data_IF_361110730463
#
_entry.id   IF_361110730463
#
_cell.length_a   1.000
_cell.length_b   1.000
_cell.length_c   1.000
_cell.angle_alpha   90.00
_cell.angle_beta   90.00
_cell.angle_gamma   90.00
#
_symmetry.space_group_name_H-M   'P 1'
#
loop_
_entity.id
_entity.type
_entity.pdbx_description
1 polymer ?
#
# COMPACT_ATOMS: atom_id res chain seq x y z
N UNK A 1 18.68 -15.49 2.96
CA UNK A 1 18.26 -14.24 2.89
C UNK A 1 19.35 -13.25 2.40
N UNK A 2 19.14 -13.19 1.26
CA UNK A 2 20.18 -12.55 0.06
C UNK A 2 21.57 -11.69 0.64
N UNK A 3 20.83 -10.66 1.19
CA UNK A 3 22.05 -10.08 2.29
C UNK A 3 23.19 -10.52 3.31
N UNK A 4 23.00 -11.37 3.45
CA UNK A 4 24.34 -12.54 3.99
C UNK A 4 25.14 -13.05 3.17
N UNK A 5 24.78 -12.94 1.50
CA UNK A 5 25.77 -13.16 0.35
C UNK A 5 26.65 -12.12 0.31
N UNK A 6 27.68 -12.71 0.12
CA UNK A 6 29.30 -11.35 0.09
C UNK A 6 28.91 -11.22 -2.03
N UNK A 7 28.84 -11.77 -2.92
CA UNK A 7 28.68 -11.88 -3.81
C UNK A 7 27.42 -10.78 -4.48
N UNK A 8 26.18 -10.83 -3.72
CA UNK A 8 24.94 -9.74 -3.25
C UNK A 8 25.37 -8.89 -3.11
N UNK A 9 25.73 -8.56 -1.81
CA UNK A 9 26.69 -7.37 -0.87
C UNK A 9 27.34 -6.61 -1.95
N UNK A 10 28.37 -7.44 -2.53
CA UNK A 10 29.52 -6.94 -3.26
C UNK A 10 28.87 -6.12 -4.76
N UNK A 11 27.76 -7.05 -5.08
CA UNK A 11 26.90 -6.63 -6.23
C UNK A 11 26.46 -5.06 -6.46
N UNK A 12 25.46 -5.15 -5.26
CA UNK A 12 24.98 -3.71 -4.39
C UNK A 12 25.76 -2.49 -4.32
N UNK A 13 26.91 -3.32 -3.71
CA UNK A 13 28.16 -2.04 -3.59
C UNK A 13 28.68 -1.27 -4.79
N UNK A 14 28.86 -2.18 -5.73
CA UNK A 14 29.91 -1.60 -6.83
C UNK A 14 28.20 -0.78 -7.73
N UNK A 15 27.24 -1.07 -7.58
CA UNK A 15 25.77 -0.69 -8.31
C UNK A 15 25.49 0.71 -7.54
N UNK A 16 25.75 1.11 -6.06
CA UNK A 16 25.54 2.09 -5.47
C UNK A 16 26.40 2.90 -5.39
N UNK A 17 28.12 2.58 -5.79
CA UNK A 17 28.99 3.49 -6.13
C UNK A 17 29.27 4.10 -7.33
N UNK A 18 28.48 3.56 -8.91
CA UNK A 18 28.60 3.62 -9.82
C UNK A 18 27.53 4.55 -9.88
N UNK A 19 26.39 4.68 -9.23
CA UNK A 19 25.11 5.29 -9.89
C UNK A 19 25.77 6.63 -10.23
N UNK A 20 25.20 6.90 -11.57
CA UNK A 20 25.01 8.42 -12.06
C UNK A 20 24.11 9.47 -11.21
N UNK A 21 24.94 10.38 -10.47
CA UNK A 21 23.55 11.46 -9.94
C UNK A 21 23.49 10.80 -8.89
N UNK A 22 24.14 10.17 -7.76
CA UNK A 22 24.14 9.58 -6.37
C UNK A 22 25.27 10.41 -5.86
N UNK A 23 25.40 10.59 -4.71
CA UNK A 23 26.42 10.97 -3.55
C UNK A 23 26.55 10.16 -2.88
N UNK A 24 26.78 8.75 -3.50
CA UNK A 24 27.11 7.69 -2.39
C UNK A 24 28.84 7.59 -2.16
N UNK A 25 28.92 7.55 -0.86
CA UNK A 25 30.29 7.45 -0.27
C UNK A 25 30.58 5.71 0.19
N UNK A 26 32.01 5.23 0.11
CA UNK A 26 31.98 3.84 0.75
C UNK A 26 31.62 3.75 1.74
N UNK A 27 32.05 4.64 2.90
CA UNK A 27 31.33 4.80 4.24
C UNK A 27 30.33 4.77 4.57
N UNK A 28 29.29 5.58 3.69
CA UNK A 28 27.50 5.52 3.51
C UNK A 28 27.20 4.09 3.01
N UNK A 29 27.41 3.06 1.87
CA UNK A 29 27.33 1.65 1.65
C UNK A 29 27.30 0.80 2.62
N UNK A 30 28.60 0.49 3.16
CA UNK A 30 29.27 0.13 4.35
C UNK A 30 28.42 0.11 5.54
N UNK A 31 27.88 1.85 5.94
CA UNK A 31 26.95 1.65 6.98
C UNK A 31 25.45 1.32 6.43
N UNK A 32 24.77 1.68 5.50
CA UNK A 32 23.62 0.29 4.67
C UNK A 32 23.74 -0.72 4.76
N UNK A 33 24.52 -1.16 4.61
CA UNK A 33 24.50 -2.74 4.85
C UNK A 33 24.74 -3.20 6.22
N UNK A 34 25.30 -2.72 7.02
CA UNK A 34 25.63 -2.85 8.31
C UNK A 34 23.85 -2.40 8.99
N UNK A 35 23.78 -1.70 8.94
CA UNK A 35 22.47 -1.30 9.48
C UNK A 35 21.58 -2.04 8.75
N UNK A 36 21.44 -2.62 7.31
CA UNK A 36 20.58 -4.04 6.91
C UNK A 36 20.35 -5.20 7.75
N UNK A 37 21.95 -5.78 7.74
CA UNK A 37 22.04 -6.72 8.76
C UNK A 37 21.79 -6.51 10.17
N UNK A 38 21.99 -5.66 10.65
CA UNK A 38 21.80 -5.51 12.18
C UNK A 38 19.75 -5.51 12.17
N UNK A 39 18.89 -4.75 11.12
CA UNK A 39 17.68 -4.72 10.93
C UNK A 39 17.20 -6.15 10.60
N UNK A 40 18.23 -6.74 9.84
CA UNK A 40 17.65 -8.12 9.61
C UNK A 40 17.58 -9.13 10.74
N UNK A 41 18.65 -8.99 11.60
CA UNK A 41 18.93 -9.67 12.83
C UNK A 41 17.60 -9.63 13.81
N UNK A 42 17.32 -8.52 14.13
CA UNK A 42 16.40 -7.46 14.74
C UNK A 42 14.71 -8.11 14.87
N UNK A 43 14.54 -8.52 13.10
CA UNK A 43 13.41 -9.57 12.46
C UNK A 43 13.65 -10.94 12.69
N UNK A 44 14.69 -11.49 12.89
CA UNK A 44 15.03 -12.80 12.68
C UNK A 44 14.87 -13.25 14.62
N UNK A 45 15.12 -11.90 15.22
CA UNK A 45 15.34 -12.90 16.79
C UNK A 45 13.53 -12.06 17.47
N UNK A 46 12.63 -11.54 16.88
CA UNK A 46 11.55 -10.80 17.56
C UNK A 46 10.44 -11.30 16.29
N UNK A 47 10.61 -11.62 14.93
CA UNK A 47 9.58 -11.61 14.32
C UNK A 47 9.17 -10.43 13.55
N UNK A 48 9.48 -9.18 14.19
CA UNK A 48 8.61 -7.81 13.23
C UNK A 48 10.00 -7.10 14.04
N UNK A 49 9.96 -5.74 12.87
CA UNK A 49 11.07 -4.33 12.89
C UNK A 49 10.33 -2.87 12.06
N UNK A 50 10.14 -2.22 13.17
CA UNK A 50 9.89 -1.04 12.53
C UNK A 50 10.65 -0.22 11.60
N UNK A 51 9.90 0.03 10.84
CA UNK A 51 10.42 0.68 9.71
C UNK A 51 10.55 2.06 8.69
N UNK A 52 9.95 2.74 9.64
CA UNK A 52 9.63 3.99 10.02
C UNK A 52 9.52 4.77 10.96
N UNK A 53 10.22 6.05 11.50
CA UNK A 53 9.69 7.00 12.60
C UNK A 53 8.00 7.01 12.89
N UNK A 54 7.53 6.40 12.83
CA UNK A 54 6.29 6.79 13.59
C UNK A 54 4.97 5.68 13.13
N UNK A 55 5.74 4.57 14.30
CA UNK A 55 4.55 3.02 14.12
C UNK A 55 4.09 2.45 13.22
N UNK A 56 4.88 2.77 12.58
CA UNK A 56 4.73 1.08 10.87
C UNK A 56 5.91 -0.04 11.14
N UNK A 57 5.34 -0.75 11.59
CA UNK A 57 6.24 -2.18 11.80
C UNK A 57 5.55 -3.40 10.71
N UNK A 58 6.57 -3.68 10.42
CA UNK A 58 6.80 -5.15 9.31
C UNK A 58 6.95 -6.32 10.46
N UNK A 59 6.06 -6.96 10.03
CA UNK A 59 6.08 -8.20 10.15
C UNK A 59 5.95 -9.57 9.14
N UNK A 60 6.73 -10.68 8.56
CA UNK A 60 6.04 -11.49 7.67
C UNK A 60 5.49 -12.82 8.81
N UNK A 61 5.23 -12.99 10.04
CA UNK A 61 4.41 -13.92 10.62
C UNK A 61 3.32 -13.03 11.66
N UNK A 62 3.05 -11.93 11.19
CA UNK A 62 1.84 -11.18 12.18
C UNK A 62 0.43 -12.07 12.08
N UNK A 63 0.73 -12.63 10.65
CA UNK A 63 -0.32 -12.89 9.97
C UNK A 63 -0.49 -14.79 10.08
N UNK A 64 -1.08 -15.38 10.95
CA UNK A 64 -1.00 -16.89 10.95
C UNK A 64 -1.60 -17.59 9.38
N UNK A 65 -1.02 -18.66 9.32
CA UNK A 65 -0.91 -19.30 7.98
C UNK A 65 -2.77 -19.56 7.27
N UNK A 66 -3.04 -19.91 8.22
CA UNK A 66 -4.89 -20.08 7.55
C UNK A 66 -5.05 -19.08 6.91
N UNK A 67 -5.59 -17.45 7.72
CA UNK A 67 -6.19 -16.48 6.93
C UNK A 67 -5.59 -15.95 5.83
N UNK A 68 -3.92 -16.39 5.92
CA UNK A 68 -3.12 -16.12 4.34
C UNK A 68 -3.13 -16.66 3.22
N UNK A 69 -3.09 -18.04 4.08
CA UNK A 69 -3.84 -18.85 2.51
C UNK A 69 -5.07 -19.04 2.18
N UNK A 70 -5.65 -18.52 3.00
CA UNK A 70 -7.04 -18.67 2.40
C UNK A 70 -7.32 -17.05 1.95
N UNK A 71 -6.76 -16.07 2.30
CA UNK A 71 -6.76 -14.47 1.35
C UNK A 71 -5.59 -15.36 0.06
N UNK A 72 -4.99 -15.73 -0.20
CA UNK A 72 -4.18 -15.89 -1.44
C UNK A 72 -5.04 -16.90 -2.24
N UNK A 73 -5.82 -18.02 -1.68
CA UNK A 73 -6.50 -18.72 -2.58
C UNK A 73 -7.89 -17.96 -2.89
N UNK A 74 -8.71 -17.21 -2.49
CA UNK A 74 -9.46 -15.90 -2.55
C UNK A 74 -9.12 -15.21 -3.75
N UNK A 75 -7.91 -14.49 -3.87
CA UNK A 75 -7.12 -13.55 -4.76
C UNK A 75 -7.05 -14.02 -5.67
N UNK A 76 -6.78 -15.58 -5.79
CA UNK A 76 -5.52 -16.10 -7.55
C UNK A 76 -6.53 -16.44 -8.37
N UNK A 77 -7.62 -16.30 -8.25
CA UNK A 77 -8.86 -15.52 -9.88
C UNK A 77 -8.57 -14.60 -10.15
N UNK A 78 -7.97 -13.55 -9.84
CA UNK A 78 -8.05 -12.35 -9.75
C UNK A 78 -6.64 -11.94 -10.38
N UNK A 79 -5.34 -12.67 -9.86
CA UNK A 79 -4.18 -12.29 -10.81
C UNK A 79 -4.13 -13.75 -11.70
N UNK A 80 -4.57 -14.91 -11.72
CA UNK A 80 -4.07 -15.89 -12.81
C UNK A 80 -5.25 -15.66 -14.10
N UNK A 81 -5.10 -14.07 -13.80
CA UNK A 81 -5.90 -14.24 -15.61
C UNK A 81 -5.28 -14.40 -16.83
N UNK A 82 -6.28 -14.66 -17.64
CA UNK A 82 -5.78 -14.39 -19.49
C UNK A 82 -4.05 -13.12 -19.48
N UNK A 83 -2.84 -13.07 -20.45
CA UNK A 83 -2.23 -12.21 -20.26
C UNK A 83 -2.97 -10.86 -20.65
N UNK A 84 -3.96 -10.81 -21.51
CA UNK A 84 -4.18 -9.96 -22.50
C UNK A 84 -5.45 -8.98 -21.29
N UNK A 85 -5.50 -9.78 -20.07
CA UNK A 85 -6.39 -9.09 -19.01
C UNK A 85 -5.97 -8.61 -17.68
N UNK A 86 -4.49 -8.93 -17.92
CA UNK A 86 -3.18 -8.79 -17.09
C UNK A 86 -3.19 -7.46 -16.77
N UNK A 87 -3.57 -6.43 -15.54
CA UNK A 87 -3.22 -4.87 -15.53
C UNK A 87 -2.33 -4.65 -14.95
N UNK A 88 -0.71 -4.34 -15.33
CA UNK A 88 0.18 -4.25 -14.94
C UNK A 88 0.48 -2.75 -14.36
N UNK A 89 0.80 -2.45 -13.27
CA UNK A 89 1.15 -1.01 -12.46
C UNK A 89 1.97 -0.30 -14.21
N UNK A 90 1.50 0.97 -14.33
CA UNK A 90 2.37 2.17 -14.96
C UNK A 90 3.48 1.86 -14.34
N UNK A 91 5.00 1.58 -15.45
CA UNK A 91 6.16 2.25 -14.87
C UNK A 91 6.90 1.23 -14.19
N UNK A 92 6.11 -0.22 -13.87
CA UNK A 92 6.43 -1.37 -13.18
C UNK A 92 7.71 -2.26 -13.97
N UNK A 93 7.26 -2.30 -14.88
CA UNK A 93 8.06 -3.37 -16.23
C UNK A 93 7.34 -5.20 -16.14
N UNK A 94 6.03 -5.08 -15.92
CA UNK A 94 5.36 -5.83 -16.29
C UNK A 94 5.90 -6.51 -14.65
N UNK A 95 5.75 -6.05 -13.30
CA UNK A 95 6.07 -6.86 -12.30
C UNK A 95 5.44 -6.77 -11.05
N UNK A 96 4.35 -5.45 -11.52
CA UNK A 96 3.83 -5.51 -10.47
C UNK A 96 2.02 -5.11 -10.30
N UNK A 97 1.75 -6.08 -10.42
CA UNK A 97 0.00 -6.62 -11.09
C UNK A 97 -0.93 -5.52 -10.01
N UNK A 98 -1.93 -4.80 -10.93
CA UNK A 98 -2.67 -3.99 -10.23
C UNK A 98 -3.93 -4.99 -10.10
N UNK A 99 -4.21 -5.82 -9.18
CA UNK A 99 -5.39 -6.74 -8.81
C UNK A 99 -6.86 -5.65 -8.98
N UNK A 100 -7.01 -4.67 -8.28
CA UNK A 100 -7.81 -3.48 -9.01
C UNK A 100 -7.21 -2.20 -8.48
N UNK A 101 -6.57 -1.47 -9.65
CA UNK A 101 -5.88 -0.35 -9.93
C UNK A 101 -7.00 0.51 -8.51
N UNK A 102 -6.44 1.33 -7.95
CA UNK A 102 -7.17 2.50 -6.84
C UNK A 102 -7.64 3.64 -8.08
N UNK A 103 -6.68 4.02 -8.54
CA UNK A 103 -7.63 5.16 -9.87
C UNK A 103 -8.44 4.83 -10.57
N UNK A 104 -9.23 3.82 -10.92
CA UNK A 104 -10.58 3.01 -11.35
C UNK A 104 -11.73 3.28 -11.07
N UNK A 105 -11.88 3.41 -8.86
CA UNK A 105 -12.79 3.50 -7.76
C UNK A 105 -12.74 4.96 -7.39
N UNK A 106 -12.46 6.04 -8.00
CA UNK A 106 -12.05 7.11 -7.22
C UNK A 106 -13.61 7.53 -6.51
N UNK A 107 -14.06 8.14 -5.65
CA UNK A 107 -14.83 9.20 -5.50
C UNK A 107 -14.78 9.94 -6.32
N UNK A 108 -16.09 10.62 -6.74
CA UNK A 108 -16.66 11.59 -7.78
C UNK A 108 -17.79 11.57 -7.16
N UNK A 109 -17.47 13.65 -6.93
CA UNK A 109 -18.67 14.31 -6.62
C UNK A 109 -20.05 14.69 -7.63
N UNK A 110 -20.53 14.73 -7.32
CA UNK A 110 -22.14 14.52 -8.05
C UNK A 110 -22.34 13.48 -9.14
N UNK A 111 -21.51 12.14 -9.12
CA UNK A 111 -22.06 11.11 -9.37
C UNK A 111 -21.82 10.12 -8.38
N UNK A 112 -20.80 9.78 -7.70
CA UNK A 112 -20.29 8.71 -5.94
C UNK A 112 -21.86 8.40 -5.52
N UNK A 113 -22.30 7.89 -5.22
CA UNK A 113 -23.61 7.37 -3.88
C UNK A 113 -22.96 7.33 -2.95
N UNK A 114 -23.45 7.34 -1.48
CA UNK A 114 -22.71 7.11 -0.55
C UNK A 114 -24.15 6.97 0.38
N UNK A 115 -23.61 5.80 1.96
CA UNK A 115 -24.90 6.36 2.71
C UNK A 115 -24.20 6.77 3.56
N UNK A 116 -24.89 7.61 4.31
CA UNK A 116 -24.61 8.44 5.39
C UNK A 116 -24.42 8.53 6.61
N UNK A 117 -25.50 7.16 7.43
CA UNK A 117 -25.56 7.35 8.59
C UNK A 117 -25.78 5.11 8.64
N UNK A 118 -25.06 5.04 7.33
CA UNK A 118 -25.04 2.94 7.75
C UNK A 118 -23.84 2.68 7.38
N UNK A 119 -23.35 1.84 8.11
CA UNK A 119 -22.10 0.88 7.32
C UNK A 119 -22.83 -0.15 6.97
N UNK A 120 -22.26 -0.42 5.68
CA UNK A 120 -22.61 -1.45 4.61
C UNK A 120 -21.36 -2.87 4.82
N UNK A 121 -22.05 -3.97 4.74
CA UNK A 121 -21.37 -5.59 5.44
C UNK A 121 -20.83 -5.77 3.94
N UNK A 122 -19.55 -6.99 4.13
CA UNK A 122 -19.23 -7.78 3.25
C UNK A 122 -20.00 -8.66 2.83
N UNK A 123 -21.51 -9.00 3.63
CA UNK A 123 -22.53 -9.97 2.67
C UNK A 123 -24.27 -8.89 2.18
N UNK A 124 -24.03 -8.13 2.22
CA UNK A 124 -24.73 -7.03 1.79
C UNK A 124 -24.61 -5.98 0.66
N UNK A 125 -22.83 -5.82 0.78
CA UNK A 125 -22.63 -4.84 -0.26
C UNK A 125 -22.60 -4.93 -1.57
N UNK A 126 -22.99 -6.25 -2.03
CA UNK A 126 -23.01 -6.33 -3.78
C UNK A 126 -24.52 -6.33 -3.97
N UNK A 127 -25.78 -6.50 -3.26
CA UNK A 127 -27.15 -6.58 -3.00
C UNK A 127 -27.41 -4.90 -2.88
N UNK A 128 -26.80 -4.28 -1.99
CA UNK A 128 -26.68 -2.50 -2.12
C UNK A 128 -26.38 -1.76 -2.91
N UNK A 129 -25.28 -2.52 -3.89
CA UNK A 129 -24.70 -1.89 -4.82
C UNK A 129 -25.83 -0.78 -5.47
N UNK A 130 -25.35 0.68 -5.43
CA UNK A 130 -25.61 1.57 -5.87
C UNK A 130 -27.10 2.50 -5.19
N UNK A 131 -27.57 2.00 -3.70
CA UNK A 131 -28.33 2.58 -2.92
C UNK A 131 -27.50 3.88 -2.42
N UNK A 132 -28.17 4.68 -1.86
CA UNK A 132 -27.58 6.20 -0.92
C UNK A 132 -27.82 6.89 -2.19
N UNK A 133 -27.37 8.03 -1.54
CA UNK A 133 -28.01 9.25 -2.29
C UNK A 133 -26.52 9.95 -3.51
N UNK A 134 -26.43 10.38 -4.15
CA UNK A 134 -25.42 11.53 -4.53
C UNK A 134 -25.13 12.09 -3.85
N UNK A 135 -23.46 12.23 -3.78
CA UNK A 135 -22.63 12.96 -2.99
C UNK A 135 -22.58 14.34 -3.88
N UNK A 136 -23.12 15.19 -2.93
CA UNK A 136 -22.63 16.50 -4.06
C UNK A 136 -21.49 17.11 -3.62
N UNK A 137 -20.87 17.65 -5.15
CA UNK A 137 -19.91 18.65 -4.78
C UNK A 137 -19.86 19.58 -3.29
N UNK A 138 -18.44 20.07 -2.75
CA UNK A 138 -18.22 20.78 -1.77
C UNK A 138 -18.71 22.18 -1.92
N UNK A 139 -19.48 22.60 -1.42
CA UNK A 139 -19.52 24.07 -1.05
C UNK A 139 -18.68 25.05 -1.21
N UNK A 140 -17.29 24.69 -0.23
CA UNK A 140 -15.64 25.20 0.26
C UNK A 140 -14.88 25.02 -1.56
N UNK A 141 -15.37 26.27 -2.04
CA UNK A 141 -14.86 26.34 -3.50
C UNK A 141 -14.69 27.06 -4.57
N UNK A 142 -16.21 28.01 -4.42
CA UNK A 142 -16.93 28.77 -5.29
C UNK A 142 -16.42 29.79 -4.83
N UNK A 143 -15.24 30.36 -4.08
CA UNK A 143 -14.16 31.85 -3.72
C UNK A 143 -12.88 30.75 -4.37
N UNK A 144 -12.22 31.73 -4.61
CA UNK A 144 -10.89 32.45 -5.54
C UNK A 144 -10.46 30.57 -5.02
N UNK A 145 -9.94 29.72 -6.01
CA UNK A 145 -9.24 28.27 -6.12
C UNK A 145 -7.65 28.30 -5.66
N UNK A 146 -7.67 28.24 -4.18
CA UNK A 146 -6.29 28.69 -3.80
C UNK A 146 -5.40 27.17 -3.82
N UNK A 147 -4.40 27.76 -4.92
CA UNK A 147 -3.25 26.69 -5.74
C UNK A 147 -2.43 25.86 -4.70
N UNK A 148 -2.85 26.14 -3.41
CA UNK A 148 -2.01 25.35 -2.39
C UNK A 148 -3.61 24.54 -1.93
N UNK A 149 -4.68 24.14 -2.38
CA UNK A 149 -5.21 23.22 -1.60
C UNK A 149 -4.87 21.99 -2.13
N UNK A 150 -4.28 20.69 -1.48
CA UNK A 150 -4.19 19.54 -1.91
C UNK A 150 -5.16 19.00 -2.41
N UNK A 151 -6.52 18.97 -1.64
CA UNK A 151 -8.05 19.06 -1.86
C UNK A 151 -8.40 18.94 -3.58
N UNK A 152 -8.93 17.43 -4.01
CA UNK A 152 -9.65 17.97 -5.38
C UNK A 152 -10.97 17.99 -5.26
N UNK A 153 -11.77 19.09 -5.69
CA UNK A 153 -12.92 19.40 -5.22
C UNK A 153 -14.18 17.97 -6.34
N UNK A 154 -13.69 17.54 -7.37
CA UNK A 154 -13.70 16.68 -8.45
C UNK A 154 -13.76 15.17 -8.09
N UNK A 155 -12.94 14.82 -7.35
CA UNK A 155 -12.24 13.26 -7.16
C UNK A 155 -11.46 12.94 -6.02
N UNK A 156 -11.63 12.43 -5.42
CA UNK A 156 -10.88 11.71 -4.28
C UNK A 156 -10.67 10.22 -3.72
N UNK A 157 -9.73 10.01 -3.38
CA UNK A 157 -9.58 8.51 -3.30
C UNK A 157 -10.45 8.21 -1.86
N UNK A 158 -11.05 7.23 -1.78
CA UNK A 158 -11.52 6.66 -0.69
C UNK A 158 -10.31 5.69 0.20
N UNK A 159 -11.32 6.81 1.80
CA UNK A 159 -10.24 6.07 2.85
C UNK A 159 -10.84 4.64 3.47
N UNK A 160 -10.20 3.97 3.94
CA UNK A 160 -10.64 2.79 4.76
C UNK A 160 -11.05 3.13 5.81
N UNK A 161 -11.78 2.68 6.17
CA UNK A 161 -12.48 2.64 7.93
C UNK A 161 -11.33 2.11 8.68
N UNK A 162 -10.80 2.40 9.60
CA UNK A 162 -9.77 1.90 10.43
C UNK A 162 -10.82 2.01 12.02
N UNK A 163 -10.84 1.15 12.71
CA UNK A 163 -11.05 1.07 13.87
C UNK A 163 -10.07 1.03 15.05
N UNK A 164 -9.84 2.43 15.57
CA UNK A 164 -8.35 1.93 16.52
C UNK A 164 -9.41 1.65 18.13
N UNK A 165 -10.52 1.14 18.08
CA UNK A 165 -10.86 1.21 19.43
C UNK A 165 -10.63 -0.28 20.32
N UNK A 166 -10.05 -1.26 19.15
CA UNK A 166 -9.53 -2.63 19.65
C UNK A 166 -8.07 -2.31 21.27
N UNK A 167 -8.21 -3.00 22.14
CA UNK A 167 -7.04 -3.02 22.52
C UNK A 167 -6.03 -3.22 21.83
N UNK A 168 -4.63 -3.27 22.19
CA UNK A 168 -3.46 -3.25 21.45
C UNK A 168 -3.57 -4.43 20.57
N UNK A 169 -3.72 -3.88 19.31
CA UNK A 169 -2.84 -4.73 18.19
C UNK A 169 -4.10 -5.93 17.35
N UNK A 170 -5.43 -5.05 17.15
CA UNK A 170 -6.47 -5.48 16.73
C UNK A 170 -6.94 -4.37 15.07
N UNK A 171 -6.74 -4.45 13.79
CA UNK A 171 -7.61 -4.26 13.25
C UNK A 171 -8.33 -5.00 12.39
N UNK A 172 -10.06 -5.18 12.34
CA UNK A 172 -11.05 -5.94 11.95
C UNK A 172 -10.30 -6.61 10.16
#
# INVERSE_FOLDING_TARGET
MLLFDEEITTKWRTEALSAEGKDMTENMIDWCIAELRYKANQLENTGAISVYNGDVVKSDTAIPPLPRDALKAAVAPLENVPPKYQDWHPGSDDKVPDLVHPSLFPLIFGRTRILRDEILGLHDCIGRCGDGEVLAPPTFGIGEVDHDDPMSVCYQWLPRDVNISGGPGQAK
#
